data_IF_663718945710
#
_entry.id   IF_663718945710
#
_cell.length_a   1.000
_cell.length_b   1.000
_cell.length_c   1.000
_cell.angle_alpha   90.00
_cell.angle_beta   90.00
_cell.angle_gamma   90.00
#
_symmetry.space_group_name_H-M   'P 1'
#
loop_
_entity.id
_entity.type
_entity.pdbx_description
1 polymer ?
#
# COMPACT_ATOMS: atom_id res chain seq x y z
N UNK A 1 3.47 8.73 9.24
CA UNK A 1 2.04 9.09 8.87
C UNK A 1 0.88 8.06 8.13
N UNK A 2 1.20 6.91 7.25
CA UNK A 2 0.96 6.08 6.97
C UNK A 2 0.78 4.61 7.86
N UNK A 3 2.28 4.38 8.43
CA UNK A 3 1.99 3.64 10.07
C UNK A 3 1.77 4.15 11.11
N UNK A 4 1.42 5.39 10.67
CA UNK A 4 0.81 5.74 12.43
C UNK A 4 -0.49 6.71 12.26
N UNK A 5 -0.74 5.90 11.33
CA UNK A 5 -2.53 5.98 11.26
C UNK A 5 -2.84 7.49 11.17
N UNK A 6 -2.26 8.44 10.55
CA UNK A 6 -2.34 9.68 10.24
C UNK A 6 -2.14 9.95 9.24
N UNK A 7 -2.88 11.40 8.77
CA UNK A 7 -3.76 12.18 7.44
C UNK A 7 -2.18 12.06 6.77
N UNK A 8 -2.10 11.33 5.52
CA UNK A 8 -1.20 12.16 4.84
C UNK A 8 -1.17 13.02 3.73
N UNK A 9 0.25 14.05 3.98
CA UNK A 9 0.11 15.00 2.99
C UNK A 9 -0.40 15.09 2.12
N UNK A 10 -0.60 16.32 1.53
CA UNK A 10 -1.46 16.15 -0.02
C UNK A 10 -0.57 15.89 -1.08
N UNK A 11 -0.60 15.05 -2.07
CA UNK A 11 -0.08 14.89 -2.93
C UNK A 11 -0.43 14.79 -4.47
N UNK A 12 0.28 15.00 -5.57
CA UNK A 12 -0.37 15.17 -6.51
C UNK A 12 -1.39 14.03 -7.24
N UNK A 13 -2.37 14.57 -7.93
CA UNK A 13 -3.76 13.55 -8.45
C UNK A 13 -3.47 12.40 -8.75
N UNK A 14 -2.19 11.66 -9.72
CA UNK A 14 -1.74 10.23 -9.96
C UNK A 14 -1.38 9.68 -8.60
N UNK A 15 0.00 10.25 -7.56
CA UNK A 15 0.01 9.74 -5.98
C UNK A 15 -1.33 9.83 -5.77
N UNK A 16 -2.06 10.94 -5.38
CA UNK A 16 -3.46 10.45 -4.08
C UNK A 16 -4.64 9.44 -4.92
N UNK A 17 -4.39 9.52 -6.14
CA UNK A 17 -5.86 8.58 -6.47
C UNK A 17 -5.16 6.50 -6.15
N UNK A 18 -3.85 6.22 -5.73
CA UNK A 18 -3.29 5.48 -5.80
C UNK A 18 -3.12 4.89 -4.64
N UNK A 19 -3.09 6.52 -3.67
CA UNK A 19 -3.04 6.44 -2.03
C UNK A 19 -4.43 6.00 -1.53
N UNK A 20 -5.62 6.57 -2.28
CA UNK A 20 -7.05 6.46 -2.06
C UNK A 20 -7.15 5.00 -2.31
N UNK A 21 -7.32 4.33 -3.25
CA UNK A 21 -7.29 3.55 -3.89
C UNK A 21 -6.82 2.14 -3.16
N UNK A 22 -5.49 2.10 -2.71
CA UNK A 22 -4.50 0.95 -1.65
C UNK A 22 -5.31 1.33 -0.53
N UNK A 23 -5.42 2.48 0.12
CA UNK A 23 -6.29 2.47 1.57
C UNK A 23 -7.46 1.97 1.33
N UNK A 24 -8.64 1.97 0.70
CA UNK A 24 -9.72 1.77 0.92
C UNK A 24 -9.84 0.23 0.32
N UNK A 25 -9.14 -0.11 -0.51
CA UNK A 25 -8.76 -1.36 -0.80
C UNK A 25 -8.54 -2.36 0.38
N UNK A 26 -7.10 -2.13 1.58
CA UNK A 26 -6.79 -2.53 2.23
C UNK A 26 -7.72 -2.54 3.50
N UNK A 27 -8.44 -1.17 3.72
CA UNK A 27 -9.65 -1.05 4.75
C UNK A 27 -10.81 -1.74 5.07
N UNK A 28 -11.19 -1.79 3.40
CA UNK A 28 -12.50 -2.32 3.64
C UNK A 28 -12.57 -3.90 2.59
N UNK A 29 -11.62 -4.30 1.68
CA UNK A 29 -11.40 -5.01 0.38
C UNK A 29 -12.48 -4.82 -0.35
N UNK A 30 -11.85 -4.48 -0.91
CA UNK A 30 -13.46 -3.54 -1.76
C UNK A 30 -12.56 -2.30 -2.32
N UNK A 31 -13.06 -1.80 -3.28
CA UNK A 31 -13.00 0.36 -3.90
C UNK A 31 -14.11 0.33 -4.38
N UNK A 32 -14.34 1.61 -3.72
CA UNK A 32 -16.00 2.09 -4.38
C UNK A 32 -15.61 2.41 -6.32
N UNK A 33 -16.96 2.49 -6.82
CA UNK A 33 -16.89 3.08 -8.22
C UNK A 33 -15.76 4.17 -8.28
N UNK A 34 -15.95 5.20 -7.80
CA UNK A 34 -15.59 6.70 -7.83
C UNK A 34 -14.62 6.45 -8.00
N UNK A 35 -13.69 6.09 -6.58
CA UNK A 35 -12.24 5.93 -6.46
C UNK A 35 -11.68 5.01 -7.22
N UNK A 36 -12.21 3.20 -7.92
CA UNK A 36 -11.74 2.69 -8.76
C UNK A 36 -11.50 3.84 -10.32
N UNK A 37 -12.74 4.46 -10.62
CA UNK A 37 -12.84 5.58 -11.80
C UNK A 37 -11.52 6.23 -11.73
N UNK A 38 -11.47 6.81 -10.56
CA UNK A 38 -10.13 8.23 -10.34
C UNK A 38 -8.59 7.35 -10.56
N UNK A 39 -8.58 6.39 -10.43
CA UNK A 39 -6.89 5.37 -10.17
C UNK A 39 -7.18 4.33 -11.85
N UNK A 40 -8.26 4.17 -12.50
CA UNK A 40 -8.19 3.78 -13.74
C UNK A 40 -7.89 4.35 -14.74
N UNK A 41 -8.36 6.10 -14.64
CA UNK A 41 -8.31 7.44 -15.50
C UNK A 41 -6.60 7.92 -15.32
N UNK A 42 -5.90 7.88 -14.04
CA UNK A 42 -4.83 7.97 -14.14
C UNK A 42 -3.96 6.77 -14.36
N UNK A 43 -4.14 5.44 -14.40
CA UNK A 43 -3.06 5.13 -14.84
C UNK A 43 -3.22 4.09 -16.41
N UNK A 44 -4.38 3.80 -16.33
CA UNK A 44 -5.12 2.45 -17.25
C UNK A 44 -5.30 1.26 -16.67
N UNK A 45 -6.00 0.31 -17.47
CA UNK A 45 -6.21 -0.91 -16.74
C UNK A 45 -4.80 -1.98 -16.55
N UNK A 46 -3.87 -1.68 -17.43
CA UNK A 46 -2.84 -2.61 -17.53
C UNK A 46 -2.15 -1.78 -15.83
N UNK A 47 -1.57 -0.59 -15.90
CA UNK A 47 -0.83 -0.32 -14.98
C UNK A 47 -1.29 -0.48 -13.67
N UNK A 48 -2.97 0.04 -13.21
CA UNK A 48 -3.63 -0.14 -12.04
C UNK A 48 -3.57 -1.74 -11.74
N UNK A 49 -3.71 -2.81 -12.78
CA UNK A 49 -3.60 -4.13 -12.35
C UNK A 49 -1.84 -4.27 -11.84
N UNK A 50 -1.15 -3.92 -12.34
CA UNK A 50 0.26 -4.34 -12.12
C UNK A 50 0.74 -3.65 -10.70
N UNK A 51 -0.18 -2.99 -9.71
CA UNK A 51 0.22 -1.73 -9.04
C UNK A 51 -0.87 -2.46 -7.87
N UNK A 52 -1.85 -3.39 -8.30
CA UNK A 52 -2.58 -3.81 -7.64
C UNK A 52 -2.20 -5.12 -7.06
N UNK A 53 -1.74 -5.36 -8.10
CA UNK A 53 -0.32 -6.72 -7.56
C UNK A 53 0.59 -6.75 -6.65
N UNK A 54 1.38 -5.72 -7.16
CA UNK A 54 2.37 -5.18 -6.00
C UNK A 54 1.89 -5.20 -4.78
N UNK A 55 0.84 -3.97 -4.48
CA UNK A 55 0.13 -4.33 -3.25
C UNK A 55 -0.17 -5.32 -2.52
N UNK A 56 -0.76 -6.32 -3.47
CA UNK A 56 -1.03 -7.70 -2.78
C UNK A 56 0.47 -8.61 -2.74
N UNK A 57 0.99 -8.70 -3.47
CA UNK A 57 2.64 -9.22 -2.52
C UNK A 57 3.35 -8.53 -1.65
N UNK A 58 3.25 -7.19 -1.63
CA UNK A 58 3.64 -6.93 -0.43
C UNK A 58 2.62 -7.11 1.26
N UNK A 59 1.52 -7.39 0.60
CA UNK A 59 0.33 -7.72 2.00
C UNK A 59 0.51 -9.92 2.09
N UNK A 60 1.28 -9.90 1.05
CA UNK A 60 1.69 -11.23 1.01
C UNK A 60 2.95 -11.78 1.85
N UNK A 61 3.86 -11.19 1.81
CA UNK A 61 5.15 -10.80 2.62
C UNK A 61 4.95 -10.24 4.08
N UNK A 62 3.95 -9.37 4.31
CA UNK A 62 3.82 -9.00 5.52
C UNK A 62 2.81 -10.05 6.04
N UNK A 63 1.87 -10.70 5.30
CA UNK A 63 1.24 -11.74 6.45
C UNK A 63 2.19 -12.99 7.07
N UNK A 64 3.32 -13.39 6.25
CA UNK A 64 4.16 -14.53 6.49
C UNK A 64 5.20 -13.56 7.50
N UNK A 65 5.85 -12.80 7.98
CA UNK A 65 6.13 -11.67 8.81
C UNK A 65 6.18 -11.63 9.92
N UNK A 66 4.27 -11.35 9.77
CA UNK A 66 3.84 -11.50 11.25
C UNK A 66 3.51 -12.67 11.64
N UNK A 67 2.87 -13.64 10.69
CA UNK A 67 2.97 -14.96 11.73
C UNK A 67 3.83 -15.70 11.72
N UNK A 68 4.99 -15.43 11.35
CA UNK A 68 6.07 -16.70 11.88
C UNK A 68 7.19 -15.22 12.45
N UNK A 69 7.04 -14.66 12.81
CA UNK A 69 8.10 -13.48 13.45
C UNK A 69 9.23 -13.27 12.84
N UNK A 70 9.30 -13.08 11.70
CA UNK A 70 10.65 -13.01 10.46
C UNK A 70 11.75 -12.45 11.68
N UNK A 71 12.66 -12.69 12.34
CA UNK A 71 13.52 -11.80 12.64
C UNK A 71 14.49 -10.90 11.62
N UNK A 72 14.77 -9.76 11.91
CA UNK A 72 15.57 -8.38 11.71
C UNK A 72 17.02 -9.08 11.21
N UNK A 73 17.71 -9.32 10.30
CA UNK A 73 19.08 -9.68 9.73
C UNK A 73 20.30 -9.08 11.04
N UNK A 74 21.31 -10.24 11.22
CA UNK A 74 21.66 -9.70 12.06
C UNK A 74 22.81 -8.56 11.63
N UNK A 75 23.45 -8.45 10.62
CA UNK A 75 23.98 -7.79 10.02
C UNK A 75 23.67 -6.70 9.58
N UNK A 76 22.60 -5.98 10.22
CA UNK A 76 21.86 -5.03 9.91
C UNK A 76 22.94 -3.62 9.83
N UNK A 77 23.00 -2.59 8.40
CA UNK A 77 23.49 -1.21 8.78
C UNK A 77 22.77 -0.27 9.07
N UNK A 78 21.19 -0.49 9.11
CA UNK A 78 20.38 0.74 8.94
C UNK A 78 19.03 0.59 10.36
N UNK A 79 19.10 2.00 11.35
CA UNK A 79 18.84 2.19 12.66
C UNK A 79 17.47 0.98 12.48
N UNK A 80 17.06 0.38 13.17
CA UNK A 80 15.47 -0.36 13.40
C UNK A 80 14.40 0.91 13.86
N UNK A 81 13.42 0.94 12.54
CA UNK A 81 12.41 1.20 13.30
C UNK A 81 11.85 1.62 14.84
N UNK A 82 11.16 2.21 15.29
CA UNK A 82 10.55 2.29 16.47
C UNK A 82 9.14 1.56 16.03
N UNK A 83 8.58 0.57 17.12
CA UNK A 83 7.22 -0.07 17.34
C UNK A 83 6.13 0.45 17.70
#
# INVERSE_FOLDING_TARGET
ALRDKKPLPPAPADEQALIDFGTELFATKRVKQETFDAAIDQFGALQLTELTTLMGYYSLLAMNANAFEIDLPENRTEPVLPV
#
